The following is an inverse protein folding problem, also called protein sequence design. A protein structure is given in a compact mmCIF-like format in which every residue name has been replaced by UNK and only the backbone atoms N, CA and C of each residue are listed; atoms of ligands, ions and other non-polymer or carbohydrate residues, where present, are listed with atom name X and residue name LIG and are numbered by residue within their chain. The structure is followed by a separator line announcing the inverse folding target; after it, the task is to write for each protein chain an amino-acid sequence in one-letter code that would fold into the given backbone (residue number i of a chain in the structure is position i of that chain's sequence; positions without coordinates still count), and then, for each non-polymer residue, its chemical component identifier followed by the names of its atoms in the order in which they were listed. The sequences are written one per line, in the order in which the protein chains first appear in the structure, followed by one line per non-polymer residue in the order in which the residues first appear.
data_IF_264090509071
#
_entry.id   IF_264090509071
#
_cell.length_a   1.000
_cell.length_b   1.000
_cell.length_c   1.000
_cell.angle_alpha   90.00
_cell.angle_beta   90.00
_cell.angle_gamma   90.00
#
_symmetry.space_group_name_H-M   'P 1'
#
loop_
_entity.id
_entity.type
_entity.pdbx_description
1 polymer ?
#
# COMPACT_ATOMS: atom_id res chain seq x y z
N UNK A 1 -19.68 -10.73 1.80
CA UNK A 1 -20.12 -9.24 2.81
C UNK A 1 -20.50 -9.51 4.30
N UNK A 2 -19.87 -9.30 5.47
CA UNK A 2 -20.40 -9.57 6.75
C UNK A 2 -21.59 -8.31 7.02
N UNK A 3 -22.16 -8.17 7.77
CA UNK A 3 -23.15 -6.84 8.29
C UNK A 3 -22.12 -6.20 8.89
N UNK A 4 -20.88 -6.42 9.60
CA UNK A 4 -20.12 -5.60 10.13
C UNK A 4 -19.14 -4.71 9.35
N UNK A 5 -19.52 -5.34 7.93
CA UNK A 5 -18.21 -4.83 7.10
C UNK A 5 -19.35 -3.89 6.16
N UNK A 6 -20.95 -4.25 6.34
CA UNK A 6 -21.59 -3.41 5.16
C UNK A 6 -21.60 -2.05 6.01
N UNK A 7 -21.93 -2.26 7.49
CA UNK A 7 -21.98 -1.13 7.98
C UNK A 7 -20.51 -0.08 8.60
N UNK A 8 -19.32 -0.77 8.15
CA UNK A 8 -18.16 0.18 7.90
C UNK A 8 -17.87 0.69 6.97
N UNK A 9 -18.64 0.03 5.90
CA UNK A 9 -18.37 0.77 4.47
C UNK A 9 -19.76 1.85 3.96
N UNK A 10 -20.82 1.74 5.25
CA UNK A 10 -21.42 2.86 5.31
C UNK A 10 -20.90 4.18 6.14
N UNK A 11 -20.11 4.03 7.21
CA UNK A 11 -19.48 4.89 8.10
C UNK A 11 -18.40 5.65 6.98
N UNK A 12 -17.58 5.01 6.36
CA UNK A 12 -15.91 5.04 5.72
C UNK A 12 -15.99 4.37 5.01
N UNK A 13 -16.67 4.80 3.61
CA UNK A 13 -16.73 5.04 1.94
C UNK A 13 -15.48 4.29 1.43
N UNK A 14 -14.48 4.86 2.06
CA UNK A 14 -13.29 5.15 1.35
C UNK A 14 -12.80 3.39 1.69
N UNK A 15 -13.15 2.51 2.69
CA UNK A 15 -12.87 1.54 2.54
C UNK A 15 -13.14 0.92 1.46
N UNK A 16 -13.83 0.67 0.74
CA UNK A 16 -14.39 -0.04 -0.59
C UNK A 16 -13.31 -0.17 -1.43
N UNK A 17 -12.33 1.11 -1.43
CA UNK A 17 -11.50 1.47 -2.01
C UNK A 17 -10.47 -0.03 -2.01
N UNK A 18 -9.67 -0.21 -0.54
CA UNK A 18 -9.35 -1.38 -0.34
C UNK A 18 -9.18 -2.70 -0.31
N UNK A 19 -11.22 -2.85 -0.42
CA UNK A 19 -11.86 -4.20 -1.22
C UNK A 19 -11.68 -4.29 -2.76
N UNK A 20 -11.40 -2.91 -3.37
CA UNK A 20 -11.42 -3.27 -4.43
C UNK A 20 -9.84 -3.48 -4.80
N UNK A 21 -8.94 -2.73 -4.42
CA UNK A 21 -7.49 -2.96 -4.41
C UNK A 21 -6.81 -4.78 -3.87
N UNK A 22 -7.76 -5.11 -2.68
CA UNK A 22 -7.87 -6.60 -2.65
C UNK A 22 -8.39 -7.30 -3.99
N UNK A 23 -9.29 -7.34 -4.36
CA UNK A 23 -9.51 -8.00 -6.42
C UNK A 23 -8.57 -7.68 -7.40
N UNK A 24 -7.76 -6.72 -6.77
CA UNK A 24 -6.17 -6.82 -7.83
C UNK A 24 -5.46 -7.48 -7.64
N UNK A 25 -5.25 -7.50 -6.18
CA UNK A 25 -4.27 -9.10 -6.01
C UNK A 25 -3.29 -8.50 -4.91
N UNK A 26 -3.85 -7.33 -3.98
CA UNK A 26 -3.26 -6.91 -2.84
C UNK A 26 -3.59 -7.20 -1.74
N UNK A 27 -2.70 -8.16 -0.98
CA UNK A 27 -2.61 -8.69 0.59
C UNK A 27 -2.70 -7.05 1.37
N UNK A 28 -3.78 -7.45 2.44
CA UNK A 28 -3.39 -6.85 3.74
C UNK A 28 -3.69 -7.25 5.09
N UNK A 29 -2.42 -6.68 6.04
CA UNK A 29 -2.25 -7.10 7.13
C UNK A 29 -2.61 -5.98 8.26
N UNK A 30 -3.32 -6.40 8.97
CA UNK A 30 -3.33 -5.09 10.65
C UNK A 30 -1.87 -5.54 11.27
N UNK A 31 -1.70 -4.00 12.16
CA UNK A 31 -0.48 -4.06 12.69
C UNK A 31 -1.84 -4.00 14.12
N UNK A 32 -1.74 -4.84 15.31
CA UNK A 32 -2.44 -4.65 16.23
C UNK A 32 -1.38 -4.51 17.28
N UNK A 33 -1.78 -3.63 18.53
CA UNK A 33 -1.00 -2.63 19.44
C UNK A 33 -2.09 -3.03 20.47
N UNK A 34 -1.82 -3.93 21.57
CA UNK A 34 -2.93 -3.78 23.53
C UNK A 34 -4.14 -4.29 22.28
N UNK A 35 -4.32 -5.15 21.46
CA UNK A 35 -5.79 -5.64 20.97
C UNK A 35 -6.42 -4.72 19.67
N UNK A 36 -5.96 -3.47 19.92
CA UNK A 36 -6.53 -2.56 18.94
C UNK A 36 -5.90 -2.70 17.67
N UNK A 37 -6.41 -2.38 16.34
CA UNK A 37 -5.88 -2.19 15.06
C UNK A 37 -5.10 -1.20 14.61
N UNK A 38 -3.96 -0.51 15.19
CA UNK A 38 -3.04 0.73 14.92
C UNK A 38 -2.80 1.23 13.39
N UNK A 39 -2.43 -0.05 12.58
CA UNK A 39 -1.93 0.29 11.20
C UNK A 39 -2.98 -0.78 10.67
N UNK A 40 -2.99 -0.61 9.01
CA UNK A 40 -3.23 -1.33 7.78
C UNK A 40 -2.02 -1.16 7.11
N UNK A 41 -1.42 -2.48 6.88
CA UNK A 41 -0.41 -2.69 5.62
C UNK A 41 -0.76 -3.25 4.44
N UNK A 42 -0.95 -2.48 3.34
CA UNK A 42 -0.96 -3.18 1.97
C UNK A 42 -0.15 -3.94 0.94
N UNK A 43 0.43 -4.54 0.79
CA UNK A 43 0.92 -5.07 -0.73
C UNK A 43 0.83 -6.10 -1.40
N UNK A 44 1.23 -5.57 -2.28
CA UNK A 44 0.87 -6.62 -3.97
C UNK A 44 2.62 -6.44 -4.29
N UNK A 45 2.68 -7.61 -4.95
CA UNK A 45 4.20 -8.04 -5.18
C UNK A 45 3.67 -8.40 -6.49
N UNK A 46 5.00 -8.02 -6.90
CA UNK A 46 4.76 -8.21 -9.08
C UNK A 46 6.49 -9.57 -8.99
N UNK A 47 6.22 -9.80 -10.17
CA UNK A 47 7.31 -10.38 -10.85
C UNK A 47 8.66 -9.99 -10.94
N UNK A 48 10.06 -10.57 -10.86
CA UNK A 48 10.90 -10.13 -10.58
C UNK A 48 11.50 -9.29 -9.05
N UNK A 49 10.77 -9.53 -8.40
CA UNK A 49 11.41 -8.97 -6.82
C UNK A 49 10.48 -7.83 -6.65
N UNK A 50 9.81 -7.37 -7.34
CA UNK A 50 9.15 -5.48 -7.49
C UNK A 50 8.06 -6.24 -6.21
N UNK A 51 7.99 -4.49 -5.59
CA UNK A 51 6.47 -4.69 -4.90
C UNK A 51 5.94 -3.12 -4.18
N UNK A 52 5.14 -3.09 -4.52
CA UNK A 52 3.87 -1.85 -3.88
C UNK A 52 3.42 -2.10 -2.64
N UNK A 53 3.56 -0.85 -1.73
CA UNK A 53 3.35 -1.02 -0.45
C UNK A 53 1.77 0.05 0.03
N UNK A 54 1.44 -0.19 0.87
CA UNK A 54 0.47 0.95 1.27
C UNK A 54 0.23 0.70 3.06
N UNK A 55 0.61 1.75 4.38
CA UNK A 55 0.35 1.95 5.03
C UNK A 55 -0.34 2.72 5.13
N UNK A 56 -1.87 2.62 5.94
CA UNK A 56 -2.67 3.36 6.75
C UNK A 56 -3.19 3.00 7.61
N UNK A 57 -2.65 4.47 8.59
CA UNK A 57 -2.98 4.70 9.91
C UNK A 57 -4.47 5.32 10.02
N UNK A 58 -4.81 6.49 9.14
CA UNK A 58 -6.13 7.40 9.05
C UNK A 58 -6.03 7.30 7.36
N UNK A 59 -7.62 7.76 7.40
CA UNK A 59 -7.75 7.96 5.93
C UNK A 59 -7.44 9.54 5.79
N UNK A 60 -6.85 10.16 6.56
CA UNK A 60 -6.08 11.49 6.23
C UNK A 60 -4.13 11.24 6.42
N UNK A 61 -3.96 9.86 6.97
CA UNK A 61 -2.68 9.76 7.09
C UNK A 61 -2.06 8.02 6.67
N UNK A 62 -2.05 8.33 5.03
CA UNK A 62 -1.39 6.98 4.63
C UNK A 62 0.13 7.28 3.97
N UNK A 63 0.95 6.28 3.27
CA UNK A 63 1.79 6.26 2.58
C UNK A 63 2.14 4.87 2.12
N UNK A 64 2.58 5.52 0.28
CA UNK A 64 2.58 4.23 -0.51
C UNK A 64 4.00 4.43 -0.70
N UNK A 65 4.49 3.30 -1.60
CA UNK A 65 5.77 3.30 -1.98
C UNK A 65 5.68 2.04 -3.53
N UNK A 66 6.71 1.98 -4.62
CA UNK A 66 7.02 0.89 -5.25
C UNK A 66 8.48 0.95 -4.69
N UNK A 67 8.88 -0.33 -4.51
CA UNK A 67 9.93 -0.68 -4.71
C UNK A 67 10.96 -1.97 -5.49
N UNK A 68 12.15 -1.69 -5.94
CA UNK A 68 12.76 -2.43 -7.24
C UNK A 68 13.08 -4.39 -5.99
N UNK A 69 13.62 -5.01 -6.78
CA UNK A 69 14.15 -6.10 -6.28
C UNK A 69 15.49 -6.20 -5.46
N UNK A 70 15.99 -4.89 -5.35
CA UNK A 70 17.13 -4.56 -4.51
C UNK A 70 16.41 -3.96 -3.01
N UNK A 71 15.45 -3.48 -3.14
CA UNK A 71 14.74 -2.78 -2.05
C UNK A 71 14.73 -1.16 -2.49
N UNK A 72 15.38 -0.62 -3.55
CA UNK A 72 15.10 0.18 -3.75
C UNK A 72 14.08 1.20 -4.04
N UNK A 73 12.96 2.37 -3.71
CA UNK A 73 12.33 3.06 -3.77
C UNK A 73 12.23 3.84 -5.22
N UNK A 74 11.42 3.47 -5.93
CA UNK A 74 11.21 4.34 -7.13
C UNK A 74 10.06 4.97 -7.16
N UNK A 75 9.32 4.98 -6.44
CA UNK A 75 8.11 6.28 -5.71
C UNK A 75 7.09 5.93 -4.64
N UNK A 76 7.18 7.51 -4.24
CA UNK A 76 7.08 7.16 -2.70
C UNK A 76 5.82 8.36 -2.58
N UNK A 77 5.04 8.57 -1.85
CA UNK A 77 3.95 9.40 -0.96
C UNK A 77 3.44 9.51 -0.18
N UNK A 78 3.07 9.87 0.76
CA UNK A 78 2.44 10.25 2.11
C UNK A 78 0.88 11.13 1.59
N UNK A 79 0.28 11.08 2.13
CA UNK A 79 -1.14 11.81 2.42
C UNK A 79 -2.26 11.10 2.60
N UNK A 80 -3.91 11.80 1.88
CA UNK A 80 -4.95 10.80 2.38
C UNK A 80 -4.98 10.00 1.53
N UNK A 81 -5.86 8.55 1.98
CA UNK A 81 -5.67 7.00 1.94
C UNK A 81 -6.06 7.23 0.35
N UNK A 82 -7.09 8.37 -0.33
CA UNK A 82 -7.71 7.90 -1.85
C UNK A 82 -6.04 8.64 -2.56
N UNK A 83 -5.32 10.12 -1.92
CA UNK A 83 -4.30 10.24 -2.88
C UNK A 83 -3.50 9.23 -3.40
N UNK A 84 -2.93 8.43 -1.82
CA UNK A 84 -2.14 6.91 -2.23
C UNK A 84 -2.78 5.97 -2.56
N UNK A 85 -4.00 5.96 -2.80
CA UNK A 85 -4.74 4.67 -4.03
C UNK A 85 -4.07 4.71 -5.26
N UNK A 86 -4.68 6.24 -5.69
CA UNK A 86 -4.79 6.96 -7.25
C UNK A 86 -3.54 6.96 -7.57
N UNK A 87 -2.61 7.20 -6.41
CA UNK A 87 -0.97 7.08 -7.17
C UNK A 87 -0.66 5.90 -7.50
N UNK A 88 -0.78 5.17 -6.43
CA UNK A 88 -0.61 3.58 -6.88
C UNK A 88 -0.85 2.69 -7.79
N UNK A 89 -2.27 3.09 -8.30
CA UNK A 89 -2.60 2.60 -9.01
C UNK A 89 -2.72 3.26 -10.98
N UNK A 90 -2.48 4.38 -10.80
CA UNK A 90 -1.85 4.94 -11.81
C UNK A 90 -0.53 4.58 -11.95
N UNK A 91 0.37 4.10 -11.53
CA UNK A 91 1.77 3.45 -11.55
C UNK A 91 1.42 2.17 -12.67
N UNK A 92 2.32 2.24 -14.06
CA UNK A 92 2.50 1.19 -14.97
C UNK A 92 3.08 0.17 -14.21
N UNK A 93 2.81 -1.20 -14.64
CA UNK A 93 3.49 -2.54 -14.28
C UNK A 93 5.08 -2.11 -14.26
N UNK A 94 5.55 -3.07 -13.19
CA UNK A 94 6.88 -3.00 -13.27
C UNK A 94 7.43 -3.55 -14.92
N UNK A 95 8.51 -3.21 -15.18
CA UNK A 95 9.14 -3.66 -16.78
C UNK A 95 8.14 -2.66 -17.70
N UNK A 96 6.88 -1.96 -18.03
CA UNK A 96 6.44 -1.06 -18.57
C UNK A 96 7.82 -0.08 -19.14
N UNK A 97 7.48 0.66 -20.28
CA UNK A 97 8.54 2.09 -20.60
C UNK A 97 7.94 3.13 -19.80
N UNK A 98 7.16 3.09 -19.52
CA UNK A 98 7.11 4.18 -18.25
C UNK A 98 6.76 4.36 -16.86
N UNK A 99 6.93 2.77 -16.54
CA UNK A 99 7.26 2.39 -15.51
C UNK A 99 8.27 3.40 -14.63
N UNK A 100 8.04 4.03 -13.25
CA UNK A 100 9.17 4.87 -12.18
C UNK A 100 10.27 3.84 -11.84
N UNK A 101 11.67 3.85 -12.91
CA UNK A 101 12.77 2.23 -12.76
C UNK A 101 13.49 3.81 -11.69
N UNK A 102 13.65 4.96 -11.62
CA UNK A 102 15.03 5.66 -10.53
C UNK A 102 14.26 5.34 -9.49
N UNK A 103 16.02 5.12 -9.13
CA UNK A 103 15.58 4.92 -7.26
C UNK A 103 16.31 6.17 -6.64
N UNK A 104 14.51 6.34 -5.60
CA UNK A 104 14.90 8.21 -5.23
C UNK A 104 14.86 7.88 -3.35
N UNK A 105 14.76 6.71 -2.87
CA UNK A 105 15.26 6.88 -2.00
C UNK A 105 16.05 5.27 -1.46
N UNK A 106 15.98 4.58 -0.40
CA UNK A 106 16.55 3.36 -0.06
C UNK A 106 15.94 3.37 1.33
N UNK A 107 15.12 2.11 1.56
CA UNK A 107 14.90 1.48 2.62
C UNK A 107 15.85 1.80 4.18
N UNK A 108 16.00 1.50 4.88
CA UNK A 108 17.09 1.49 5.81
C UNK A 108 17.54 -0.12 5.64
N UNK A 109 18.85 -0.14 6.21
CA UNK A 109 19.50 -1.72 5.91
C UNK A 109 18.68 -2.08 7.30
N UNK A 110 18.45 -3.83 7.10
CA UNK A 110 18.07 -4.27 8.21
C UNK A 110 19.61 -4.08 9.24
N UNK A 111 19.11 -3.96 10.75
CA UNK A 111 20.57 -4.02 11.47
C UNK A 111 20.50 -5.38 11.47
N UNK A 112 21.61 -5.42 11.13
CA UNK A 112 22.53 -6.71 11.60
C UNK A 112 22.77 -6.93 12.97
N UNK A 113 21.45 -7.91 13.74
CA UNK A 113 22.24 -8.17 15.30
C UNK A 113 23.48 -9.00 15.15
#
# INVERSE_FOLDING_TARGET
MTPEQAAALTEFPELQRLIDLRGAGWLFLPTVVDGEIVEVHGVRTWPEGWADALRVRYTTDAAGLRNDHTGGITWQREGTLNEIIDGLIALPPPGDRLAPRLVIARGPLPRTA
#
